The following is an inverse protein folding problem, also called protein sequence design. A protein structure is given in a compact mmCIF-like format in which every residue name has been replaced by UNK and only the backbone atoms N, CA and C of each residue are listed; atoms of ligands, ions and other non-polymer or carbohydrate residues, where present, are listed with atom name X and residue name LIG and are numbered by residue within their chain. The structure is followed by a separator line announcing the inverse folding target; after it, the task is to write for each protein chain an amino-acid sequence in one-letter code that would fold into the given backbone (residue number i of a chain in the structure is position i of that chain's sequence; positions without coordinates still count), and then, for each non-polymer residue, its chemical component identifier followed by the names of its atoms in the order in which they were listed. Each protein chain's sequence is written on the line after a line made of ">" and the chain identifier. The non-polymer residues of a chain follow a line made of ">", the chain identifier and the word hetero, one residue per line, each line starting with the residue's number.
data_IF_237463340174
#
_entry.id   IF_237463340174
#
_cell.length_a   1.000
_cell.length_b   1.000
_cell.length_c   1.000
_cell.angle_alpha   90.00
_cell.angle_beta   90.00
_cell.angle_gamma   90.00
#
_symmetry.space_group_name_H-M   'P 1'
#
loop_
_entity.id
_entity.type
_entity.pdbx_description
1 polymer ?
#
# COMPACT_ATOMS: atom_id res chain seq x y z
N UNK A 1 -2.86 -23.42 32.25
CA UNK A 1 -3.02 -22.41 32.17
C UNK A 1 -2.44 -21.51 31.04
N UNK A 2 -2.85 -21.42 29.78
CA UNK A 2 -2.35 -20.85 28.72
C UNK A 2 -2.75 -19.42 28.46
N UNK A 3 -1.83 -18.35 29.20
CA UNK A 3 -2.05 -16.96 28.63
C UNK A 3 -2.30 -16.82 27.55
N UNK A 4 -3.22 -16.29 27.06
CA UNK A 4 -3.35 -15.65 25.70
C UNK A 4 -2.93 -14.41 25.94
N UNK A 5 -1.85 -14.33 24.93
CA UNK A 5 -1.46 -12.86 24.92
C UNK A 5 -1.92 -12.21 23.50
N UNK A 6 -2.48 -11.22 24.18
CA UNK A 6 -2.94 -10.30 23.18
C UNK A 6 -2.69 -10.18 22.05
N UNK A 7 -3.20 -10.87 21.13
CA UNK A 7 -2.66 -9.75 19.55
C UNK A 7 -3.79 -9.25 19.56
N UNK A 8 -2.94 -7.79 19.78
CA UNK A 8 -3.98 -6.48 19.83
C UNK A 8 -3.41 -5.18 20.12
N UNK A 9 -2.43 -5.10 18.60
CA UNK A 9 -1.88 -3.64 18.77
C UNK A 9 -1.83 -3.66 17.28
N UNK A 10 -2.66 -3.85 16.24
CA UNK A 10 -2.49 -3.50 14.90
C UNK A 10 -3.56 -2.42 14.90
N UNK A 11 -2.95 -0.99 14.32
CA UNK A 11 -4.04 -0.13 14.27
C UNK A 11 -5.37 -0.51 13.60
N UNK A 12 -6.65 -0.46 13.75
CA UNK A 12 -7.79 -1.33 12.96
C UNK A 12 -8.50 0.22 11.94
N UNK A 13 -8.36 0.04 10.66
CA UNK A 13 -8.95 1.33 10.33
C UNK A 13 -10.56 0.98 10.35
N UNK A 14 -11.07 0.81 11.26
CA UNK A 14 -12.78 0.80 11.55
C UNK A 14 -13.41 2.20 11.66
N UNK A 15 -14.60 2.62 11.02
CA UNK A 15 -15.70 3.09 10.96
C UNK A 15 -15.20 4.62 11.54
N UNK A 16 -15.84 5.65 12.15
CA UNK A 16 -15.40 6.90 12.16
C UNK A 16 -13.85 6.87 12.65
N UNK A 17 -13.34 6.27 13.45
CA UNK A 17 -12.13 6.45 13.73
C UNK A 17 -11.30 7.39 12.73
N UNK A 18 -10.95 8.21 12.94
CA UNK A 18 -10.16 9.33 11.61
C UNK A 18 -9.08 8.80 11.05
N UNK A 19 -9.03 8.59 9.62
CA UNK A 19 -7.81 8.23 9.41
C UNK A 19 -6.29 9.11 9.92
N UNK A 20 -6.91 10.08 10.56
CA UNK A 20 -5.97 11.15 11.03
C UNK A 20 -5.02 9.81 12.59
N UNK A 21 -5.87 9.27 12.97
CA UNK A 21 -5.99 8.49 13.85
C UNK A 21 -4.95 7.44 13.79
N UNK A 22 -5.75 6.90 12.86
CA UNK A 22 -4.43 5.70 12.31
C UNK A 22 -3.32 6.14 11.58
N UNK A 23 -2.87 7.19 10.91
CA UNK A 23 -1.69 7.63 10.58
C UNK A 23 -0.66 7.90 11.59
N UNK A 24 -1.73 8.84 13.25
CA UNK A 24 -1.22 9.28 14.02
C UNK A 24 0.11 7.83 14.49
N UNK A 25 -1.00 6.43 14.90
CA UNK A 25 -1.06 5.41 15.15
C UNK A 25 0.45 4.39 14.40
N UNK A 26 0.58 4.51 13.63
CA UNK A 26 1.00 4.00 12.45
C UNK A 26 2.51 4.74 12.68
N UNK A 27 3.11 6.07 13.01
CA UNK A 27 4.10 6.64 13.29
C UNK A 27 4.43 6.45 14.56
N UNK A 28 3.90 5.70 15.61
CA UNK A 28 4.52 5.25 16.64
C UNK A 28 5.41 4.18 16.53
N UNK A 29 5.60 3.27 15.51
CA UNK A 29 6.06 2.25 15.26
C UNK A 29 7.41 2.35 14.38
N UNK A 30 8.77 2.17 15.47
CA UNK A 30 10.07 2.48 14.82
C UNK A 30 10.30 2.20 13.95
N UNK A 31 11.51 2.37 12.82
CA UNK A 31 11.69 1.82 11.60
C UNK A 31 12.99 1.07 12.01
N UNK A 32 12.98 0.16 10.77
CA UNK A 32 14.01 -1.21 11.39
C UNK A 32 15.68 -0.59 10.83
N UNK A 33 16.31 -1.05 11.33
CA UNK A 33 17.41 -0.83 10.57
C UNK A 33 17.64 -2.06 9.57
N UNK A 34 18.79 -2.03 8.39
CA UNK A 34 18.96 -3.10 7.71
C UNK A 34 19.61 -4.18 8.24
N UNK A 35 20.33 -4.40 9.40
CA UNK A 35 20.54 -5.42 10.51
C UNK A 35 19.38 -6.03 11.12
N UNK A 36 18.56 -4.88 11.65
CA UNK A 36 17.44 -5.38 12.47
C UNK A 36 16.64 -6.01 11.45
N UNK A 37 16.06 -5.37 10.27
CA UNK A 37 15.38 -6.25 9.61
C UNK A 37 16.02 -7.61 8.43
N UNK A 38 16.90 -7.48 8.65
CA UNK A 38 17.92 -8.86 7.78
C UNK A 38 17.51 -10.12 9.27
N UNK A 39 17.45 -9.87 10.03
CA UNK A 39 17.71 -10.77 10.85
C UNK A 39 15.92 -11.29 11.75
N UNK A 40 15.13 -10.46 11.46
CA UNK A 40 13.89 -10.43 11.27
C UNK A 40 13.22 -11.62 10.39
N UNK A 41 14.13 -10.93 9.41
CA UNK A 41 13.25 -11.84 8.03
C UNK A 41 14.19 -13.08 7.88
N UNK A 42 15.00 -13.05 8.35
CA UNK A 42 15.63 -14.55 8.67
C UNK A 42 14.97 -15.19 9.32
N UNK A 43 14.55 -14.92 10.69
CA UNK A 43 13.91 -15.54 11.62
C UNK A 43 12.86 -16.14 11.09
N UNK A 44 11.47 -15.20 10.39
CA UNK A 44 10.69 -15.16 9.51
C UNK A 44 11.02 -16.51 8.82
N UNK A 45 11.79 -16.59 7.94
CA UNK A 45 11.94 -17.54 6.62
C UNK A 45 12.34 -19.00 7.07
N UNK A 46 13.52 -18.89 8.35
CA UNK A 46 13.94 -20.16 9.14
C UNK A 46 12.56 -20.98 9.93
N UNK A 47 11.77 -20.10 10.87
CA UNK A 47 11.09 -20.29 12.06
C UNK A 47 10.08 -20.42 11.85
N UNK A 48 9.82 -19.42 10.84
CA UNK A 48 8.25 -19.32 10.53
C UNK A 48 7.21 -18.10 11.77
N UNK A 49 8.42 -17.25 12.58
CA UNK A 49 8.10 -16.48 13.69
C UNK A 49 7.37 -15.40 13.36
N UNK A 50 5.71 -15.62 13.45
CA UNK A 50 5.08 -14.76 13.62
C UNK A 50 5.17 -13.47 14.36
N UNK A 51 5.69 -13.35 15.18
CA UNK A 51 6.21 -12.01 16.14
C UNK A 51 7.22 -10.88 14.90
N UNK A 52 8.41 -11.73 14.30
CA UNK A 52 9.15 -11.04 13.50
C UNK A 52 8.44 -10.51 11.95
N UNK A 53 7.72 -11.24 11.72
CA UNK A 53 6.64 -11.00 10.93
C UNK A 53 5.77 -9.96 10.92
N UNK A 54 4.95 -9.90 12.46
CA UNK A 54 4.31 -8.52 12.57
C UNK A 54 5.35 -7.15 12.75
N UNK A 55 6.70 -6.96 13.18
CA UNK A 55 7.31 -6.50 13.03
C UNK A 55 7.90 -5.79 11.77
N UNK A 56 8.42 -6.52 11.10
CA UNK A 56 8.20 -6.42 9.68
C UNK A 56 7.09 -5.54 9.18
N UNK A 57 5.51 -6.01 9.49
CA UNK A 57 5.27 -5.28 8.81
C UNK A 57 4.66 -3.72 9.49
N UNK A 58 4.54 -4.05 10.65
CA UNK A 58 4.58 -2.53 11.57
C UNK A 58 5.09 -1.55 11.29
N UNK A 59 6.83 -1.66 10.80
CA UNK A 59 7.87 -0.85 10.87
C UNK A 59 7.59 -0.49 9.19
N UNK A 60 6.87 -0.86 8.30
CA UNK A 60 6.32 -0.56 6.69
C UNK A 60 5.50 0.33 6.74
N UNK A 61 4.10 -0.14 7.98
CA UNK A 61 3.21 0.93 7.47
C UNK A 61 2.81 2.16 6.95
N UNK A 62 3.91 3.00 7.23
CA UNK A 62 4.50 3.98 6.90
C UNK A 62 4.50 4.57 5.16
N UNK A 63 4.85 3.27 4.90
CA UNK A 63 5.79 2.93 3.19
C UNK A 63 4.00 3.20 2.74
N UNK A 64 3.37 2.00 3.09
CA UNK A 64 1.69 1.78 2.75
C UNK A 64 0.75 2.96 2.64
N UNK A 65 0.73 4.06 3.93
CA UNK A 65 0.05 5.08 3.68
C UNK A 65 0.95 6.12 2.84
N UNK A 66 1.77 6.62 2.33
CA UNK A 66 2.09 7.20 1.87
C UNK A 66 2.00 6.75 0.66
N UNK A 67 2.39 5.53 -0.28
CA UNK A 67 1.69 4.60 -1.32
C UNK A 67 0.40 5.20 -1.43
N UNK A 68 -0.63 4.94 -0.44
CA UNK A 68 -1.98 5.39 -0.66
C UNK A 68 -2.36 6.55 -1.17
N UNK A 69 -1.84 7.28 -0.43
CA UNK A 69 -2.39 9.09 -1.40
C UNK A 69 -1.58 9.41 -2.05
N UNK A 70 -0.66 8.56 -2.96
CA UNK A 70 -0.72 8.73 -4.24
C UNK A 70 -1.99 8.49 -5.22
N UNK A 71 -2.72 7.68 -4.19
CA UNK A 71 -3.90 7.03 -5.43
C UNK A 71 -5.43 8.48 -4.54
N UNK A 72 -4.88 9.29 -4.15
CA UNK A 72 -6.54 10.14 -3.72
C UNK A 72 -7.34 10.12 -4.86
N UNK A 73 -8.38 10.66 -4.89
CA UNK A 73 -8.85 11.31 -6.09
C UNK A 73 -9.10 10.40 -7.28
N UNK A 74 -9.29 9.02 -7.11
CA UNK A 74 -10.03 7.67 -7.82
C UNK A 74 -11.39 7.43 -7.38
N UNK A 75 -11.86 8.06 -6.71
CA UNK A 75 -13.34 7.95 -6.30
C UNK A 75 -13.69 6.81 -5.08
N UNK A 76 -12.48 5.99 -4.50
CA UNK A 76 -12.25 5.15 -3.73
C UNK A 76 -11.98 5.68 -2.55
N UNK A 77 -12.96 5.05 -1.04
CA UNK A 77 -11.91 5.53 0.13
C UNK A 77 -10.44 5.40 0.25
N UNK A 78 -9.49 6.42 0.54
CA UNK A 78 -8.85 5.64 1.06
C UNK A 78 -8.01 4.89 1.92
N UNK A 79 -9.03 4.80 2.87
CA UNK A 79 -8.66 3.73 4.17
C UNK A 79 -9.24 2.27 3.19
N UNK A 80 -9.63 1.91 2.66
CA UNK A 80 -10.04 0.99 1.97
C UNK A 80 -8.50 0.53 0.53
N UNK A 81 -8.23 1.58 -0.12
CA UNK A 81 -6.80 1.69 -0.94
C UNK A 81 -5.66 1.21 0.27
N UNK A 82 -5.95 1.93 1.46
CA UNK A 82 -4.62 1.37 2.68
C UNK A 82 -5.00 0.21 3.03
N UNK A 83 -6.28 -0.26 3.59
CA UNK A 83 -6.44 -1.81 3.50
C UNK A 83 -5.53 -2.96 2.82
N UNK A 84 -5.91 -2.95 1.28
CA UNK A 84 -5.67 -3.99 0.15
C UNK A 84 -3.80 -3.42 0.13
N UNK A 85 -3.32 -2.18 0.38
CA UNK A 85 -2.07 -1.95 -0.05
C UNK A 85 -0.84 -2.69 1.53
N UNK A 86 -1.86 -3.03 2.63
CA UNK A 86 -1.44 -3.89 3.89
C UNK A 86 -1.39 -5.10 3.57
N UNK A 87 -2.47 -5.95 2.89
CA UNK A 87 -2.39 -6.98 2.19
C UNK A 87 -1.31 -7.32 1.20
N UNK A 88 -1.39 -6.52 0.52
CA UNK A 88 -0.24 -6.47 -0.70
C UNK A 88 1.67 -6.21 0.44
N UNK A 89 1.26 -5.75 1.50
CA UNK A 89 2.67 -5.43 2.23
C UNK A 89 3.22 -7.15 3.13
N UNK A 90 1.76 -7.53 3.74
CA UNK A 90 2.21 -9.25 3.94
C UNK A 90 2.39 -10.17 3.44
N UNK A 91 1.69 -9.70 1.97
CA UNK A 91 2.09 -10.90 0.84
C UNK A 91 3.66 -11.05 0.66
N UNK A 92 4.31 -9.35 0.65
CA UNK A 92 5.68 -9.23 0.35
C UNK A 92 6.50 -9.50 1.45
N UNK A 93 5.86 -9.54 2.86
CA UNK A 93 6.93 -9.94 3.64
C UNK A 93 6.95 -11.43 4.09
N UNK A 94 5.72 -12.40 3.35
CA UNK A 94 6.05 -13.57 3.53
C UNK A 94 7.17 -14.08 2.62
N UNK A 95 7.22 -13.33 1.70
CA UNK A 95 7.80 -14.09 0.33
C UNK A 95 9.33 -13.14 0.29
N UNK A 96 9.32 -12.60 1.06
CA UNK A 96 10.97 -11.79 1.19
C UNK A 96 11.83 -12.61 1.20
N UNK A 97 13.08 -12.60 0.52
CA UNK A 97 14.47 -13.27 0.95
C UNK A 97 15.47 -12.56 0.99
N UNK A 98 15.79 -12.29 2.42
CA UNK A 98 17.03 -11.32 2.75
C UNK A 98 18.38 -11.80 2.35
N UNK A 99 18.84 -13.04 1.33
CA UNK A 99 19.48 -13.42 1.19
C UNK A 99 20.03 -12.29 -0.10
N UNK A 100 18.96 -12.10 -0.68
CA UNK A 100 18.99 -10.99 -2.10
C UNK A 100 19.65 -10.03 -1.72
N UNK A 101 20.19 -9.12 -0.74
CA UNK A 101 20.61 -7.98 -0.56
C UNK A 101 19.89 -6.93 -0.52
N UNK A 102 18.51 -6.93 -0.96
CA UNK A 102 17.94 -5.71 -1.17
C UNK A 102 17.26 -5.11 0.66
N UNK A 103 16.87 -3.91 0.52
CA UNK A 103 15.77 -3.97 1.66
C UNK A 103 14.31 -4.09 1.44
N UNK A 104 13.24 -4.78 2.43
CA UNK A 104 12.11 -5.30 2.41
C UNK A 104 11.27 -4.14 1.57
N UNK A 105 11.34 -2.99 1.62
CA UNK A 105 10.75 -1.55 1.16
C UNK A 105 11.31 -1.40 0.37
N UNK A 106 11.98 -1.78 -1.06
CA UNK A 106 12.61 -1.89 -1.74
C UNK A 106 11.42 -3.09 -2.72
N UNK A 107 11.40 -4.24 -2.34
CA UNK A 107 10.38 -5.27 -2.18
C UNK A 107 9.21 -5.12 -2.44
N UNK A 108 9.08 -4.57 -1.04
CA UNK A 108 7.62 -4.76 -0.38
C UNK A 108 6.62 -3.28 -1.65
N UNK A 109 7.14 -2.26 -2.26
CA UNK A 109 6.69 -1.17 -2.70
C UNK A 109 6.10 -1.31 -4.25
N UNK A 110 6.43 -2.59 -4.78
CA UNK A 110 5.84 -3.60 -5.70
C UNK A 110 4.46 -4.19 -5.67
N UNK A 111 4.45 -5.02 -4.51
CA UNK A 111 3.51 -5.49 -3.93
C UNK A 111 2.43 -4.94 -3.57
N UNK A 112 2.68 -3.83 -2.73
CA UNK A 112 1.57 -3.01 -2.34
C UNK A 112 1.17 -1.87 -3.52
N UNK A 113 2.07 -1.57 -4.49
CA UNK A 113 1.26 -1.07 -5.75
C UNK A 113 0.48 -1.78 -6.51
N UNK A 114 1.02 -2.97 -6.87
CA UNK A 114 0.20 -4.11 -7.08
C UNK A 114 -1.27 -4.43 -6.56
N UNK A 115 -1.48 -4.58 -5.52
CA UNK A 115 -2.71 -4.54 -4.75
C UNK A 115 -3.54 -3.91 -4.43
N UNK A 116 -2.95 -2.48 -4.26
CA UNK A 116 -4.03 -1.31 -4.58
C UNK A 116 -4.03 -0.65 -5.87
N UNK A 117 -3.73 -1.35 -6.99
CA UNK A 117 -4.29 -1.10 -8.45
C UNK A 117 -4.77 -2.04 -8.79
N UNK A 118 -4.77 -3.07 -8.49
CA UNK A 118 -5.61 -4.04 -8.52
C UNK A 118 -7.16 -3.91 -7.91
N UNK A 119 -6.98 -4.05 -6.68
CA UNK A 119 -8.23 -2.90 -6.14
C UNK A 119 -9.01 -2.11 -6.61
N UNK A 120 -8.53 -0.82 -7.19
CA UNK A 120 -8.67 0.15 -8.21
C UNK A 120 -9.59 -0.19 -9.06
N UNK A 121 -9.10 -1.06 -9.96
CA UNK A 121 -9.34 -1.47 -11.25
C UNK A 121 -10.34 -2.15 -10.92
N UNK A 122 -10.71 -3.08 -9.92
CA UNK A 122 -12.01 -3.87 -9.46
C UNK A 122 -13.36 -3.22 -9.25
N UNK A 123 -12.81 -2.38 -8.02
CA UNK A 123 -14.07 -1.32 -7.42
C UNK A 123 -13.95 -0.19 -8.63
N UNK A 124 -13.65 0.38 -8.40
CA UNK A 124 -14.21 1.64 -9.50
C UNK A 124 -15.26 2.49 -10.63
N UNK A 125 -15.71 0.87 -11.17
CA UNK A 125 -16.24 0.91 -12.04
C UNK A 125 -17.51 -0.39 -11.69
N UNK A 126 -18.69 -0.50 -11.88
CA UNK A 126 -19.44 -2.01 -12.28
C UNK A 126 -19.25 -2.81 -13.46
N UNK A 127 -18.62 -1.86 -14.84
CA UNK A 127 -18.22 -1.92 -15.85
C UNK A 127 -16.46 -2.16 -15.78
N UNK A 128 -16.34 -3.82 -15.67
CA UNK A 128 -14.80 -3.95 -15.87
C UNK A 128 -14.38 -2.99 -16.56
N UNK A 129 -13.23 -2.08 -16.65
CA UNK A 129 -12.30 -2.12 -17.71
C UNK A 129 -11.31 -2.73 -18.21
N UNK A 130 -10.97 -3.22 -19.47
CA UNK A 130 -10.68 -4.10 -19.97
C UNK A 130 -9.37 -4.74 -19.29
N UNK A 131 -8.77 -6.12 -19.06
CA UNK A 131 -8.20 -7.07 -18.41
C UNK A 131 -6.74 -6.96 -18.73
N UNK A 132 -5.96 -6.39 -19.88
CA UNK A 132 -4.69 -6.27 -20.41
C UNK A 132 -4.43 -5.05 -19.70
N UNK A 133 -2.88 -5.39 -20.12
CA UNK A 133 -1.42 -4.86 -19.37
C UNK A 133 -1.71 -3.45 -20.10
N UNK A 134 -1.91 -3.48 -21.79
CA UNK A 134 -2.06 -1.78 -22.06
C UNK A 134 -2.87 -0.87 -21.19
N UNK A 135 -4.17 -1.47 -21.66
CA UNK A 135 -5.65 -1.04 -20.92
C UNK A 135 -5.67 -0.47 -19.51
N UNK A 136 -4.44 -1.11 -18.32
CA UNK A 136 -4.66 -1.07 -17.36
C UNK A 136 -3.11 0.10 -16.94
N UNK A 137 -2.57 0.13 -17.66
CA UNK A 137 -1.06 1.38 -18.14
C UNK A 137 -2.31 2.54 -18.83
N UNK A 138 -2.84 2.65 -19.49
CA UNK A 138 -3.74 3.36 -19.95
C UNK A 138 -4.39 4.48 -18.73
N UNK A 139 -5.25 3.72 -18.68
CA UNK A 139 -6.06 4.51 -17.30
C UNK A 139 -5.38 5.29 -16.25
N UNK A 140 -4.08 4.65 -15.76
CA UNK A 140 -3.43 4.84 -14.29
C UNK A 140 -2.44 6.39 -15.52
N UNK A 141 -2.09 6.58 -16.79
CA UNK A 141 -1.39 7.32 -17.42
C UNK A 141 -2.42 8.10 -17.58
N UNK A 142 -3.54 8.16 -18.03
CA UNK A 142 -4.55 9.07 -18.58
C UNK A 142 -4.58 10.01 -17.27
N UNK A 143 -5.48 9.44 -16.33
CA UNK A 143 -5.21 10.02 -15.20
C UNK A 143 -4.11 10.90 -14.33
N UNK A 144 -3.22 10.12 -14.57
CA UNK A 144 -1.62 10.85 -14.08
C UNK A 144 -1.33 12.42 -15.12
N UNK A 145 -1.12 11.77 -16.48
CA UNK A 145 -1.98 13.26 -17.10
C UNK A 145 -2.99 14.22 -16.53
N UNK A 146 -3.89 14.03 -16.54
CA UNK A 146 -5.31 14.95 -16.01
C UNK A 146 -4.61 15.96 -15.24
N UNK A 147 -4.25 15.06 -14.10
CA UNK A 147 -3.87 15.88 -13.13
C UNK A 147 -2.54 16.84 -13.25
N UNK A 148 -1.82 16.38 -13.96
CA UNK A 148 -0.45 17.28 -14.23
C UNK A 148 -0.98 18.58 -15.08
N UNK A 149 -2.39 18.77 -15.73
CA UNK A 149 -2.81 19.63 -16.82
C UNK A 149 -3.95 20.46 -15.84
N UNK A 150 -3.71 19.74 -14.63
CA UNK A 150 -4.66 20.54 -13.87
C UNK A 150 -6.14 20.99 -14.37
N UNK A 151 -7.22 19.99 -14.88
CA UNK A 151 -8.08 19.63 -15.52
C UNK A 151 -8.96 19.32 -14.42
N UNK A 152 -9.08 19.81 -13.70
CA UNK A 152 -10.16 19.19 -12.42
C UNK A 152 -11.38 18.94 -12.97
N UNK A 153 -12.24 19.97 -13.83
CA UNK A 153 -13.61 19.71 -14.11
C UNK A 153 -13.87 19.03 -15.40
N UNK A 154 -14.78 17.97 -15.12
CA UNK A 154 -15.81 17.35 -16.64
C UNK A 154 -16.24 18.56 -17.46
N UNK A 155 -15.42 18.60 -18.63
CA UNK A 155 -16.09 19.59 -19.60
C UNK A 155 -15.22 20.48 -19.82
N UNK A 156 -14.08 21.19 -19.08
CA UNK A 156 -13.28 22.16 -19.41
C UNK A 156 -11.56 21.50 -20.14
N UNK A 157 -11.27 21.17 -20.83
CA UNK A 157 -9.99 20.68 -21.14
C UNK A 157 -9.59 22.26 -22.44
N UNK A 158 -8.80 23.11 -21.53
CA UNK A 158 -8.47 24.32 -22.36
C UNK A 158 -7.90 23.97 -23.25
N UNK A 159 -8.16 24.54 -24.15
CA UNK A 159 -7.43 24.38 -25.39
C UNK A 159 -5.84 24.02 -25.42
N UNK A 160 -5.34 25.36 -25.10
CA UNK A 160 -4.03 25.20 -24.64
C UNK A 160 -3.45 24.36 -23.40
N UNK A 161 -3.82 23.47 -23.02
CA UNK A 161 -3.55 21.91 -22.45
C UNK A 161 -3.29 20.98 -23.43
N UNK A 162 -3.94 20.52 -24.45
CA UNK A 162 -4.25 19.88 -26.01
C UNK A 162 -2.51 20.12 -26.87
N UNK A 163 -1.91 20.39 -26.50
CA UNK A 163 -0.58 20.58 -27.06
C UNK A 163 0.29 20.10 -25.90
N UNK A 164 0.35 19.37 -24.55
CA UNK A 164 0.90 19.01 -23.86
C UNK A 164 0.71 17.48 -23.48
#
# INVERSE_FOLDING_TARGET
>A
MAKNKKISNLPILSGDVTLSNYLNEIKKFPMLSAEEEYTLATRLSIHGDTDAAHKLVTSHLRLVAKLAMGYKGYGLPITDIMSEGNVGLMQAVQKFDPEKGFRLATYALWWVKAAMQEYILRSWSLVKIGTTAVQKKLFFNLRRAKNQIQAYEDGDLNPENLEK
#
